data_IF_658771841379
#
_entry.id   IF_658771841379
#
_cell.length_a   1.000
_cell.length_b   1.000
_cell.length_c   1.000
_cell.angle_alpha   90.00
_cell.angle_beta   90.00
_cell.angle_gamma   90.00
#
_symmetry.space_group_name_H-M   'P 1'
#
loop_
_entity.id
_entity.type
_entity.pdbx_description
1 polymer ?
#
# COMPACT_ATOMS: atom_id res chain seq x y z
N UNK A 1 4.34 5.65 13.81
CA UNK A 1 3.37 4.60 12.92
C UNK A 1 2.07 5.00 12.10
N UNK A 2 1.55 4.58 11.16
CA UNK A 2 0.03 4.85 10.84
C UNK A 2 0.09 4.35 9.25
N UNK A 3 -1.18 4.70 8.38
CA UNK A 3 -1.20 4.57 7.08
C UNK A 3 -0.55 5.35 6.12
N UNK A 4 0.03 4.76 5.07
CA UNK A 4 0.36 5.62 4.35
C UNK A 4 -0.35 5.55 2.90
N UNK A 5 -0.91 6.70 2.69
CA UNK A 5 -1.38 6.88 1.25
C UNK A 5 -1.01 6.97 -0.28
N UNK A 6 -1.54 6.20 -1.29
CA UNK A 6 -0.97 6.32 -2.44
C UNK A 6 -2.22 7.24 -3.43
N UNK A 7 -1.81 8.33 -3.42
CA UNK A 7 -2.43 9.61 -3.73
C UNK A 7 -2.56 9.11 -5.64
N UNK A 8 -3.32 8.68 -6.35
CA UNK A 8 -3.94 8.61 -7.62
C UNK A 8 -4.25 10.28 -8.16
N UNK A 9 -4.25 10.49 -8.89
CA UNK A 9 -4.82 11.67 -9.88
C UNK A 9 -6.48 12.30 -9.29
N UNK A 10 -7.44 10.97 -8.79
CA UNK A 10 -8.98 11.11 -8.39
C UNK A 10 -8.66 11.62 -6.92
N UNK A 11 -7.93 11.33 -6.19
CA UNK A 11 -7.54 11.20 -4.68
C UNK A 11 -6.70 12.34 -4.47
N UNK A 12 -6.13 13.39 -4.83
CA UNK A 12 -5.67 14.57 -4.41
C UNK A 12 -6.53 15.31 -3.71
N UNK A 13 -7.84 15.84 -4.18
CA UNK A 13 -8.90 17.02 -3.47
C UNK A 13 -9.37 16.11 -1.79
N UNK A 14 -9.66 14.87 -2.13
CA UNK A 14 -9.92 13.66 -0.94
C UNK A 14 -8.94 13.98 0.07
N UNK A 15 -8.14 13.95 -0.12
CA UNK A 15 -6.22 13.72 0.74
C UNK A 15 -5.93 15.45 1.47
N UNK A 16 -6.36 16.11 0.41
CA UNK A 16 -6.33 17.73 0.65
C UNK A 16 -7.30 17.97 1.80
N UNK A 17 -8.61 17.92 1.50
CA UNK A 17 -9.80 18.67 2.61
C UNK A 17 -9.17 17.08 3.85
N UNK A 18 -8.73 15.94 3.83
CA UNK A 18 -8.69 15.62 5.02
C UNK A 18 -7.57 16.09 5.92
N UNK A 19 -6.14 16.27 5.15
CA UNK A 19 -4.96 16.67 6.03
C UNK A 19 -5.02 17.89 6.20
N UNK A 20 -6.03 18.98 5.48
CA UNK A 20 -6.01 19.97 6.07
C UNK A 20 -6.90 20.50 7.27
N UNK A 21 -7.51 19.25 7.73
CA UNK A 21 -8.60 19.17 8.68
C UNK A 21 -7.88 18.53 9.98
N UNK A 22 -7.81 17.31 9.53
CA UNK A 22 -6.75 15.98 10.30
C UNK A 22 -5.29 15.43 9.96
N UNK A 23 -4.55 14.94 10.50
CA UNK A 23 -4.03 14.21 9.72
C UNK A 23 -3.91 12.59 11.23
N UNK A 24 -4.39 12.33 12.00
CA UNK A 24 -4.47 11.74 12.92
C UNK A 24 -4.29 9.84 12.38
N UNK A 25 -3.48 8.95 12.69
CA UNK A 25 -3.39 7.74 12.04
C UNK A 25 -2.89 7.56 10.68
N UNK A 26 -2.49 8.81 9.75
CA UNK A 26 -1.23 9.28 8.77
C UNK A 26 0.13 9.60 8.93
N UNK A 27 0.32 8.47 8.21
CA UNK A 27 2.34 8.74 8.54
C UNK A 27 2.72 9.39 7.47
N UNK A 28 1.89 9.12 6.03
CA UNK A 28 2.87 9.36 4.92
C UNK A 28 1.68 9.58 3.43
N UNK A 29 2.19 10.26 2.50
CA UNK A 29 0.99 10.34 1.17
C UNK A 29 1.97 10.02 0.45
N UNK A 30 2.12 8.89 -0.96
CA UNK A 30 3.08 8.59 -1.63
C UNK A 30 2.26 9.02 -2.65
N UNK A 31 3.06 10.44 -3.48
CA UNK A 31 2.42 10.53 -5.22
C UNK A 31 2.69 9.64 -5.99
N UNK A 32 1.69 9.34 -6.86
CA UNK A 32 1.94 8.54 -7.96
C UNK A 32 3.04 8.92 -8.94
N UNK A 33 3.82 7.95 -9.76
CA UNK A 33 4.57 7.72 -10.45
C UNK A 33 4.36 8.84 -11.90
N UNK A 34 3.36 9.28 -12.32
CA UNK A 34 2.64 10.58 -13.14
C UNK A 34 1.73 11.67 -12.43
N UNK A 35 2.71 12.24 -11.09
CA UNK A 35 1.98 12.93 -10.04
C UNK A 35 2.76 13.89 -11.17
N UNK A 36 1.69 14.73 -11.54
CA UNK A 36 1.76 16.73 -12.46
C UNK A 36 1.77 17.79 -10.92
N UNK A 37 1.35 18.83 -11.56
CA UNK A 37 0.93 19.86 -10.44
C UNK A 37 0.19 20.02 -9.69
N UNK A 38 -1.15 19.41 -9.92
CA UNK A 38 -2.30 18.85 -9.10
C UNK A 38 -1.76 18.54 -7.82
N UNK A 39 -0.98 17.40 -7.80
CA UNK A 39 -0.67 16.85 -6.48
C UNK A 39 0.70 17.51 -5.81
N UNK A 40 1.26 18.45 -6.17
CA UNK A 40 1.32 19.29 -5.07
C UNK A 40 0.31 20.04 -3.78
N UNK A 41 -0.81 20.30 -4.13
CA UNK A 41 -1.97 20.54 -3.31
C UNK A 41 -1.91 19.63 -2.20
N UNK A 42 -2.10 18.28 -2.51
CA UNK A 42 -1.55 17.20 -1.68
C UNK A 42 -0.60 17.46 -0.85
N UNK A 43 0.76 17.47 -1.44
CA UNK A 43 1.79 17.26 -0.81
C UNK A 43 1.99 18.61 0.08
N UNK A 44 1.68 19.86 -0.03
CA UNK A 44 1.73 21.23 0.66
C UNK A 44 0.83 20.69 1.95
N UNK A 45 -0.28 20.31 1.98
CA UNK A 45 -1.16 19.86 3.02
C UNK A 45 -0.37 18.96 3.87
N UNK A 46 0.00 17.67 3.35
CA UNK A 46 0.60 16.78 3.84
C UNK A 46 2.04 17.70 4.91
N UNK A 47 2.95 18.51 4.16
CA UNK A 47 3.98 19.11 4.63
C UNK A 47 3.62 19.73 5.82
N UNK A 48 2.48 20.67 5.77
CA UNK A 48 1.81 21.52 7.27
C UNK A 48 1.11 20.63 7.81
N UNK A 49 1.00 19.48 7.68
CA UNK A 49 0.05 18.35 8.76
C UNK A 49 1.60 17.59 9.48
N UNK A 50 2.76 17.71 9.08
CA UNK A 50 3.64 16.82 9.03
C UNK A 50 3.48 15.30 9.04
N UNK A 51 3.01 15.27 7.93
CA UNK A 51 2.98 13.99 6.97
C UNK A 51 4.21 13.78 6.09
N UNK A 52 4.85 13.05 6.57
CA UNK A 52 5.79 12.63 4.89
C UNK A 52 5.26 12.66 3.70
N UNK A 53 6.06 13.15 2.82
CA UNK A 53 5.50 13.27 1.20
C UNK A 53 6.53 12.21 0.98
N UNK A 54 6.23 11.36 0.25
CA UNK A 54 6.84 10.13 -0.92
C UNK A 54 6.15 10.63 -2.22
N UNK A 55 7.24 10.21 -3.36
CA UNK A 55 7.29 10.20 -4.55
C UNK A 55 7.92 8.32 -4.98
N UNK A 56 6.94 7.98 -6.04
CA UNK A 56 6.96 6.52 -6.95
C UNK A 56 7.78 6.46 -8.04
N UNK A 57 9.05 5.98 -8.13
CA UNK A 57 9.50 6.48 -9.27
C UNK A 57 9.00 5.37 -10.89
N UNK A 58 8.27 4.39 -10.38
CA UNK A 58 7.91 3.11 -11.21
C UNK A 58 8.78 2.39 -11.84
N UNK A 59 9.80 2.50 -11.83
CA UNK A 59 11.10 2.20 -12.50
C UNK A 59 10.87 0.33 -12.65
N UNK A 60 10.31 0.18 -11.96
CA UNK A 60 9.98 -1.37 -12.45
C UNK A 60 8.82 -1.94 -13.10
N UNK A 61 7.81 -0.57 -13.26
CA UNK A 61 6.93 -1.10 -14.45
C UNK A 61 7.31 -0.57 -15.94
N UNK A 62 8.34 0.30 -15.54
CA UNK A 62 9.17 1.01 -17.01
C UNK A 62 9.97 -0.03 -17.61
N UNK A 63 10.10 -1.39 -16.75
CA UNK A 63 11.66 -2.77 -17.17
C UNK A 63 10.42 -3.52 -18.25
N UNK A 64 9.52 -3.32 -18.46
CA UNK A 64 8.10 -4.09 -19.16
C UNK A 64 7.69 -3.57 -20.30
N UNK A 65 7.37 -3.51 -21.23
CA UNK A 65 6.52 -3.01 -23.11
C UNK A 65 5.02 -2.50 -22.20
N UNK A 66 4.34 -0.99 -22.63
CA UNK A 66 3.28 -0.89 -21.55
C UNK A 66 2.95 0.64 -22.65
N UNK A 67 1.71 0.47 -22.60
CA UNK A 67 0.62 1.95 -23.60
C UNK A 67 1.14 3.05 -22.55
N UNK A 68 1.21 3.98 -22.98
CA UNK A 68 1.03 5.41 -22.76
C UNK A 68 2.43 5.59 -21.26
N UNK A 69 3.59 4.40 -21.88
CA UNK A 69 4.37 5.06 -21.16
C UNK A 69 5.53 6.97 -20.91
N UNK A 70 5.13 6.77 -22.50
CA UNK A 70 5.49 8.74 -22.35
C UNK A 70 4.90 9.20 -21.88
N UNK A 71 3.86 9.28 -20.73
CA UNK A 71 3.83 10.12 -19.84
C UNK A 71 4.44 9.58 -18.31
N UNK A 72 5.27 9.33 -18.47
CA UNK A 72 6.07 8.36 -17.34
C UNK A 72 7.25 9.51 -17.19
N UNK A 73 7.74 10.03 -15.82
CA UNK A 73 8.68 11.27 -16.43
C UNK A 73 10.31 10.27 -16.67
N UNK A 74 10.26 9.69 -16.36
CA UNK A 74 11.57 7.95 -16.47
C UNK A 74 11.59 7.43 -17.80
N UNK A 75 10.78 7.55 -18.47
CA UNK A 75 10.38 6.86 -19.68
C UNK A 75 11.49 7.73 -20.91
N UNK A 76 12.44 6.91 -21.33
CA UNK A 76 13.70 6.97 -22.33
C UNK A 76 13.11 6.49 -23.77
N UNK A 77 11.74 6.11 -23.88
CA UNK A 77 11.57 5.56 -25.45
C UNK A 77 11.82 4.00 -25.37
N UNK A 78 12.57 3.65 -24.69
CA UNK A 78 13.17 1.74 -24.25
C UNK A 78 12.63 1.58 -23.12
N UNK A 79 11.98 0.17 -22.79
CA UNK A 79 11.79 -0.25 -21.48
C UNK A 79 13.37 -0.57 -20.82
N UNK A 80 13.47 0.14 -19.58
CA UNK A 80 14.95 -0.68 -18.78
C UNK A 80 15.07 -2.06 -19.06
N UNK A 81 16.16 -2.40 -19.29
CA UNK A 81 17.21 -3.43 -18.98
C UNK A 81 17.75 -4.02 -17.61
N UNK A 82 17.43 -4.24 -16.53
CA UNK A 82 17.68 -4.23 -15.35
C UNK A 82 19.55 -4.79 -15.13
N UNK A 83 19.33 -5.96 -16.14
CA UNK A 83 20.78 -6.83 -16.61
C UNK A 83 21.72 -5.29 -16.96
N UNK A 84 21.38 -4.95 -17.85
CA UNK A 84 22.14 -3.95 -18.91
C UNK A 84 22.59 -2.73 -17.59
N UNK A 85 21.86 -2.01 -17.20
CA UNK A 85 22.26 -1.19 -16.10
C UNK A 85 23.03 -2.01 -14.83
N UNK A 86 22.73 -2.91 -14.24
CA UNK A 86 23.50 -3.99 -13.40
C UNK A 86 25.15 -3.61 -13.81
N UNK A 87 24.90 -4.20 -15.10
CA UNK A 87 26.49 -4.59 -15.72
C UNK A 87 27.31 -3.08 -16.31
N UNK A 88 26.49 -1.51 -15.88
CA UNK A 88 27.07 -0.59 -16.24
C UNK A 88 27.21 0.61 -15.33
N UNK A 89 28.07 0.85 -14.87
CA UNK A 89 28.27 2.02 -13.57
C UNK A 89 27.17 3.75 -14.32
N UNK A 90 27.81 3.70 -15.58
CA UNK A 90 27.79 4.93 -15.94
C UNK A 90 25.52 4.79 -16.25
N UNK A 91 24.94 3.69 -16.35
CA UNK A 91 23.70 3.67 -16.97
C UNK A 91 23.16 3.46 -15.21
N UNK A 92 23.78 3.16 -14.25
CA UNK A 92 23.40 3.08 -13.06
C UNK A 92 23.18 4.51 -12.63
N UNK A 93 24.01 5.25 -12.73
CA UNK A 93 24.21 6.91 -12.36
C UNK A 93 23.24 7.80 -13.15
N UNK A 94 23.30 7.64 -14.39
CA UNK A 94 22.51 8.17 -15.15
C UNK A 94 20.82 8.08 -14.78
N UNK A 95 20.42 6.06 -14.25
CA UNK A 95 18.80 6.46 -14.15
C UNK A 95 19.04 7.04 -12.56
N UNK A 96 19.82 6.82 -11.53
CA UNK A 96 19.85 7.62 -10.69
C UNK A 96 19.48 9.07 -10.37
N UNK A 97 20.25 9.65 -11.29
CA UNK A 97 20.12 11.26 -12.05
C UNK A 97 19.15 11.78 -12.29
N UNK A 98 18.53 10.64 -13.18
CA UNK A 98 17.24 11.01 -13.74
C UNK A 98 16.09 10.77 -12.51
N UNK A 99 16.40 9.99 -11.86
CA UNK A 99 15.72 10.07 -10.98
C UNK A 99 15.35 10.84 -9.90
N UNK A 100 16.39 11.18 -9.34
CA UNK A 100 16.54 12.25 -8.01
C UNK A 100 16.23 13.35 -9.21
N UNK A 101 16.23 13.93 -10.13
CA UNK A 101 16.11 14.98 -11.02
C UNK A 101 14.20 15.52 -11.11
N UNK A 102 13.99 13.96 -11.46
CA UNK A 102 12.29 13.97 -11.48
C UNK A 102 11.61 13.98 -10.41
N UNK A 103 12.45 13.46 -9.07
CA UNK A 103 11.86 13.75 -7.81
C UNK A 103 10.67 15.30 -7.70
N UNK A 104 9.58 15.57 -7.52
CA UNK A 104 8.72 16.83 -7.50
C UNK A 104 9.39 17.60 -6.11
N UNK A 105 8.66 18.85 -6.32
CA UNK A 105 8.99 19.93 -5.10
C UNK A 105 8.48 18.79 -3.81
N UNK A 106 8.93 19.02 -2.80
CA UNK A 106 8.10 18.69 -1.52
C UNK A 106 7.88 17.97 -1.03
N UNK A 107 8.58 16.76 -2.16
CA UNK A 107 8.88 15.54 -1.37
C UNK A 107 10.27 15.74 -0.33
N UNK A 108 9.88 15.00 0.92
CA UNK A 108 10.79 14.91 2.34
C UNK A 108 11.54 13.94 2.20
N UNK A 109 11.57 12.83 1.31
CA UNK A 109 12.57 11.44 1.16
C UNK A 109 12.90 11.45 -0.27
N UNK A 110 13.61 11.12 -0.52
CA UNK A 110 14.32 10.74 -1.91
C UNK A 110 14.37 9.36 -2.52
N UNK A 111 13.39 9.07 -2.73
CA UNK A 111 13.07 7.21 -3.55
C UNK A 111 13.78 6.57 -4.18
N UNK A 112 14.86 5.71 -4.01
CA UNK A 112 15.59 4.82 -4.98
C UNK A 112 14.77 4.32 -5.93
N UNK A 113 15.41 4.50 -7.40
CA UNK A 113 14.75 3.61 -8.53
C UNK A 113 14.82 2.34 -7.70
N UNK A 114 13.88 1.32 -8.44
CA UNK A 114 13.96 -0.10 -8.27
C UNK A 114 13.32 -0.54 -9.21
N UNK A 115 13.83 -2.35 -9.19
CA UNK A 115 13.50 -3.14 -9.82
C UNK A 115 12.74 -4.16 -9.23
N UNK A 116 11.19 -5.42 -10.14
CA UNK A 116 10.64 -6.00 -9.19
C UNK A 116 11.90 -7.60 -8.91
N UNK A 117 12.16 -7.56 -8.16
CA UNK A 117 13.42 -8.68 -7.27
C UNK A 117 12.10 -10.19 -7.24
N UNK A 118 12.71 -10.97 -8.26
CA UNK A 118 12.78 -12.03 -8.11
C UNK A 118 13.86 -13.54 -8.22
N UNK A 119 15.00 -12.91 -8.05
CA UNK A 119 16.40 -12.92 -8.60
C UNK A 119 17.52 -12.46 -7.40
N UNK A 120 18.56 -12.74 -7.28
CA UNK A 120 19.76 -11.89 -6.80
C UNK A 120 20.06 -10.92 -7.34
N UNK A 121 20.76 -11.26 -8.68
CA UNK A 121 20.86 -9.73 -9.52
C UNK A 121 20.06 -8.78 -9.43
N UNK A 122 18.88 -8.84 -9.28
CA UNK A 122 18.13 -7.27 -9.43
C UNK A 122 17.73 -7.35 -7.91
N UNK A 123 18.09 -8.01 -6.75
CA UNK A 123 18.07 -7.73 -5.60
C UNK A 123 19.20 -6.52 -5.42
N UNK A 124 20.36 -7.45 -5.81
CA UNK A 124 22.15 -6.54 -5.56
C UNK A 124 21.86 -5.31 -6.08
N UNK A 125 21.03 -4.91 -7.59
CA UNK A 125 21.04 -3.64 -8.05
C UNK A 125 20.17 -3.09 -7.29
N UNK A 126 19.19 -3.25 -6.67
CA UNK A 126 18.30 -2.16 -5.94
C UNK A 126 18.84 -1.32 -4.65
N UNK A 127 19.94 -2.89 -4.13
CA UNK A 127 20.57 -2.08 -2.81
C UNK A 127 21.74 -1.08 -3.16
N UNK A 128 22.32 -1.34 -4.89
CA UNK A 128 23.56 -0.56 -5.54
C UNK A 128 22.45 0.61 -5.77
N UNK A 129 21.57 1.20 -6.28
CA UNK A 129 20.85 2.04 -6.95
C UNK A 129 20.50 2.98 -5.61
N UNK A 130 19.75 2.33 -4.32
CA UNK A 130 19.79 2.92 -3.32
C UNK A 130 20.72 3.45 -2.47
N UNK A 131 21.94 2.73 -2.69
CA UNK A 131 23.60 3.41 -2.27
C UNK A 131 23.56 4.54 -2.69
N UNK A 132 23.81 4.29 -4.13
CA UNK A 132 23.87 5.66 -5.20
C UNK A 132 23.07 6.61 -4.79
N UNK A 133 21.88 6.92 -4.81
CA UNK A 133 20.97 7.42 -4.47
C UNK A 133 21.36 8.67 -3.05
N UNK A 134 21.53 7.49 -2.25
CA UNK A 134 22.43 8.31 -0.86
C UNK A 134 23.06 9.20 -1.24
N UNK A 135 23.87 8.47 -2.05
CA UNK A 135 25.39 9.42 -2.24
C UNK A 135 25.42 10.76 -2.95
N UNK A 136 24.08 10.99 -3.83
CA UNK A 136 23.52 11.81 -4.51
C UNK A 136 23.12 12.87 -4.31
N UNK A 137 22.20 12.31 -3.11
CA UNK A 137 21.39 13.35 -2.13
C UNK A 137 21.40 13.09 -0.64
N UNK A 138 22.66 13.80 -0.21
CA UNK A 138 23.05 13.00 1.30
C UNK A 138 22.48 14.20 2.19
N UNK A 139 21.40 15.01 1.70
CA UNK A 139 20.98 16.15 2.50
C UNK A 139 19.41 16.01 2.86
N UNK A 140 19.19 14.40 2.35
CA UNK A 140 17.17 14.25 1.95
C UNK A 140 17.66 12.72 2.36
N UNK A 141 16.91 12.21 3.80
CA UNK A 141 16.26 10.75 4.27
C UNK A 141 16.51 10.30 2.64
N UNK A 142 16.69 8.84 2.36
CA UNK A 142 16.78 8.06 1.08
C UNK A 142 15.74 6.64 1.69
N UNK A 143 14.84 6.71 0.88
CA UNK A 143 13.84 5.41 0.89
C UNK A 143 13.78 4.56 -0.19
N UNK A 144 13.68 3.14 0.32
CA UNK A 144 13.91 1.95 -0.83
C UNK A 144 11.97 2.04 -0.91
N UNK A 145 12.07 1.15 -2.00
CA UNK A 145 11.00 0.36 -2.44
C UNK A 145 11.33 -1.14 -3.08
N UNK A 146 11.20 -2.34 -2.09
CA UNK A 146 11.48 -3.47 -2.33
C UNK A 146 10.12 -3.96 -3.04
N UNK A 147 9.99 -4.31 -4.43
CA UNK A 147 8.81 -5.31 -4.33
C UNK A 147 9.31 -6.42 -5.04
N UNK A 148 8.90 -7.19 -3.95
CA UNK A 148 9.78 -8.74 -4.22
C UNK A 148 8.51 -9.73 -4.80
N UNK A 149 9.17 -11.13 -4.77
CA UNK A 149 8.42 -12.18 -5.29
C UNK A 149 8.14 -12.75 -4.16
N UNK A 150 6.83 -13.05 -3.79
CA UNK A 150 6.59 -13.60 -2.27
C UNK A 150 6.79 -15.23 -2.11
N UNK A 151 6.95 -15.50 -3.02
CA UNK A 151 7.71 -16.82 -3.60
C UNK A 151 8.97 -17.62 -2.75
N UNK A 152 9.82 -16.65 -2.87
CA UNK A 152 11.37 -16.83 -2.49
C UNK A 152 11.78 -15.76 -2.02
N UNK A 153 10.79 -14.52 -1.44
CA UNK A 153 10.89 -13.42 -0.57
C UNK A 153 12.20 -13.52 0.73
N UNK A 154 11.58 -14.78 1.47
CA UNK A 154 12.41 -14.81 2.51
C UNK A 154 13.93 -15.57 2.04
N UNK A 155 13.97 -16.04 1.64
CA UNK A 155 14.96 -17.17 1.05
C UNK A 155 16.30 -15.76 0.10
N UNK A 156 15.48 -14.86 -0.52
CA UNK A 156 16.49 -13.96 -1.02
C UNK A 156 16.77 -13.18 -0.04
N UNK A 157 16.31 -12.36 0.93
CA UNK A 157 16.27 -11.90 1.90
C UNK A 157 17.18 -12.40 2.85
N UNK A 158 17.12 -13.40 3.03
CA UNK A 158 18.34 -13.91 3.93
C UNK A 158 19.54 -14.47 3.60
N UNK A 159 20.03 -15.33 2.08
CA UNK A 159 20.71 -15.60 1.53
C UNK A 159 21.37 -14.27 1.30
N UNK A 160 20.72 -13.15 0.76
CA UNK A 160 21.91 -12.20 0.13
C UNK A 160 21.97 -11.50 1.43
N UNK A 161 21.19 -11.01 2.85
CA UNK A 161 21.76 -10.46 3.90
C UNK A 161 21.02 -8.90 3.61
N UNK A 162 20.12 -8.99 2.76
CA UNK A 162 19.04 -7.60 2.26
C UNK A 162 18.91 -6.68 3.01
N UNK A 163 18.05 -6.65 4.52
CA UNK A 163 18.05 -6.19 5.19
C UNK A 163 19.26 -5.49 5.86
N UNK A 164 20.38 -5.97 6.13
CA UNK A 164 21.48 -5.62 6.73
C UNK A 164 22.25 -4.90 5.56
N UNK A 165 22.37 -5.07 4.16
CA UNK A 165 22.75 -4.07 3.11
C UNK A 165 21.87 -3.06 2.87
N UNK A 166 21.02 -2.99 3.12
CA UNK A 166 20.04 -1.50 2.75
C UNK A 166 20.46 -0.95 4.33
N UNK A 167 20.50 -1.36 5.57
CA UNK A 167 20.82 -0.57 6.66
C UNK A 167 22.51 0.00 5.82
N UNK A 168 23.04 -0.82 5.63
CA UNK A 168 25.02 -0.27 5.54
C UNK A 168 24.47 0.91 4.66
N UNK A 169 24.08 1.07 3.59
CA UNK A 169 23.84 1.85 2.43
C UNK A 169 23.16 3.21 2.89
N UNK A 170 22.64 3.47 4.40
CA UNK A 170 21.84 4.81 5.06
C UNK A 170 19.97 4.85 4.39
N UNK A 171 19.84 3.08 4.16
CA UNK A 171 18.15 3.43 3.99
C UNK A 171 17.65 3.71 5.22
N UNK A 172 16.82 4.59 5.75
CA UNK A 172 15.99 4.41 6.61
C UNK A 172 14.49 4.04 6.65
N UNK A 173 14.23 4.11 5.85
CA UNK A 173 13.14 4.15 5.72
C UNK A 173 12.85 3.02 4.40
N UNK A 174 11.70 1.90 4.26
CA UNK A 174 11.80 0.60 2.92
C UNK A 174 10.27 0.70 3.59
N UNK A 175 9.69 0.43 1.98
CA UNK A 175 8.27 -0.10 2.04
C UNK A 175 8.76 -1.75 0.95
N UNK A 176 7.98 -2.35 1.57
CA UNK A 176 8.00 -3.74 1.30
C UNK A 176 6.92 -4.18 0.69
N UNK A 177 7.18 -4.63 -0.40
CA UNK A 177 5.55 -5.11 -1.30
C UNK A 177 6.19 -6.51 -2.20
N UNK A 178 5.25 -7.15 -1.16
CA UNK A 178 5.34 -8.40 -1.61
C UNK A 178 4.32 -8.95 -3.09
N UNK A 179 4.94 -9.62 -4.18
CA UNK A 179 4.00 -10.05 -5.20
C UNK A 179 4.29 -11.42 -5.40
N UNK A 180 2.36 -12.18 -5.49
CA UNK A 180 1.29 -11.66 -5.44
C UNK A 180 1.58 -11.81 -4.13
N UNK A 181 0.77 -10.78 -3.47
CA UNK A 181 0.39 -10.71 -1.71
C UNK A 181 -1.02 -9.64 -1.46
N UNK A 182 -1.86 -9.83 -0.77
CA UNK A 182 -3.00 -8.87 -0.50
C UNK A 182 -4.16 -9.45 -0.91
N UNK A 183 -5.22 -8.19 -0.68
CA UNK A 183 -6.75 -9.20 -1.02
C UNK A 183 -7.20 -9.92 0.34
N UNK A 184 -8.58 -10.41 0.01
CA UNK A 184 -9.39 -11.31 0.82
C UNK A 184 -9.35 -12.84 0.87
N UNK A 185 -8.37 -13.66 -0.27
CA UNK A 185 -8.10 -15.05 -0.58
C UNK A 185 -6.05 -14.72 0.47
N UNK A 186 -5.92 -14.62 1.35
CA UNK A 186 -4.76 -15.18 1.28
C UNK A 186 -4.48 -15.92 2.68
N UNK A 187 -3.17 -16.86 2.79
CA UNK A 187 -3.30 -17.97 3.31
C UNK A 187 -2.13 -17.76 4.68
N UNK A 188 -3.02 -18.51 5.96
CA UNK A 188 -1.81 -18.02 7.05
C UNK A 188 -0.52 -18.14 6.99
N UNK A 189 -0.08 -19.53 6.30
CA UNK A 189 1.97 -19.49 6.07
C UNK A 189 2.27 -18.38 4.98
N UNK A 190 1.62 -17.39 4.16
CA UNK A 190 1.62 -16.55 3.09
C UNK A 190 2.15 -15.27 4.20
N UNK A 191 1.13 -15.33 5.31
CA UNK A 191 1.12 -13.86 5.65
C UNK A 191 2.18 -14.15 7.27
N UNK A 192 2.66 -15.16 7.51
CA UNK A 192 3.57 -15.39 8.03
C UNK A 192 5.34 -15.07 7.79
N UNK A 193 5.15 -15.62 6.31
CA UNK A 193 6.45 -15.33 5.49
C UNK A 193 6.55 -13.68 5.10
N UNK A 194 5.69 -13.38 5.25
CA UNK A 194 5.36 -11.68 4.85
C UNK A 194 5.86 -11.15 6.30
N UNK A 195 5.61 -11.60 7.16
CA UNK A 195 5.99 -10.95 8.60
C UNK A 195 7.18 -11.38 8.94
N UNK A 196 7.74 -12.32 8.79
CA UNK A 196 9.37 -12.83 8.95
C UNK A 196 9.73 -11.60 7.94
N UNK A 197 9.55 -11.29 6.66
CA UNK A 197 10.41 -10.69 5.80
C UNK A 197 10.74 -9.40 6.42
N UNK A 198 9.79 -8.58 7.08
CA UNK A 198 9.45 -7.59 7.80
C UNK A 198 10.20 -7.22 8.89
N UNK A 199 10.04 -8.28 9.33
CA UNK A 199 10.76 -8.38 10.66
C UNK A 199 12.54 -8.12 10.79
N UNK A 200 12.90 -9.00 9.91
CA UNK A 200 14.46 -9.32 9.10
C UNK A 200 14.82 -6.94 9.09
N UNK A 201 13.88 -6.26 8.17
CA UNK A 201 13.98 -5.31 8.20
C UNK A 201 14.16 -4.28 9.19
N UNK A 202 13.00 -4.64 9.95
CA UNK A 202 12.40 -3.62 11.14
C UNK A 202 14.16 -3.61 12.41
N UNK A 203 14.50 -4.97 12.36
CA UNK A 203 15.69 -5.69 13.23
C UNK A 203 16.97 -5.08 13.06
N UNK A 204 17.07 -4.22 12.18
CA UNK A 204 18.33 -3.88 11.40
C UNK A 204 17.60 -2.00 11.48
N UNK A 205 16.93 -1.70 12.24
CA UNK A 205 16.67 -0.65 12.51
C UNK A 205 15.77 0.28 11.57
N UNK A 206 15.23 0.04 10.46
CA UNK A 206 14.97 0.75 9.30
C UNK A 206 13.31 0.93 10.12
N UNK A 207 12.82 1.77 9.21
CA UNK A 207 11.37 1.98 9.08
C UNK A 207 10.66 1.27 8.65
N UNK A 208 10.11 0.30 8.45
CA UNK A 208 8.92 -0.62 8.08
C UNK A 208 7.89 -0.39 7.23
N UNK A 209 7.30 -0.26 6.30
CA UNK A 209 6.20 -0.26 5.57
C UNK A 209 5.80 -0.95 4.83
N UNK A 210 4.62 -1.57 5.38
CA UNK A 210 4.36 -3.04 3.94
C UNK A 210 3.07 -2.87 3.12
N UNK A 211 3.61 -2.77 1.88
CA UNK A 211 2.87 -2.26 0.78
C UNK A 211 1.55 -2.87 0.16
N UNK A 212 0.50 -2.29 -0.12
CA UNK A 212 -0.64 -2.31 -0.84
C UNK A 212 -1.42 -3.61 -0.24
N UNK A 213 -1.65 -3.88 1.05
CA UNK A 213 -1.92 -5.23 2.03
C UNK A 213 -3.59 -4.74 2.59
N UNK A 214 -4.05 -3.62 2.59
CA UNK A 214 -5.37 -3.54 3.23
C UNK A 214 -5.18 -3.73 4.91
N UNK A 215 -6.58 -4.59 5.21
CA UNK A 215 -6.33 -5.27 6.24
C UNK A 215 -5.13 -6.16 6.84
N UNK A 216 -4.54 -6.92 6.25
CA UNK A 216 -2.81 -8.07 6.64
C UNK A 216 -2.16 -6.36 7.26
N UNK A 217 -2.00 -5.30 6.23
CA UNK A 217 -1.05 -4.55 6.60
C UNK A 217 -1.69 -4.30 8.36
N UNK A 218 -2.75 -2.76 8.76
CA UNK A 218 -3.19 -3.07 9.56
C UNK A 218 -2.94 -4.07 10.95
N UNK A 219 -3.16 -5.23 10.29
CA UNK A 219 -2.54 -6.30 11.89
C UNK A 219 -0.91 -6.43 11.76
N UNK A 220 -0.17 -6.41 10.85
CA UNK A 220 1.66 -6.05 10.89
C UNK A 220 1.58 -4.80 11.41
N UNK A 221 1.11 -4.06 11.55
CA UNK A 221 1.21 -2.78 12.77
C UNK A 221 0.81 -2.95 14.14
N UNK A 222 -0.12 -3.58 14.45
CA UNK A 222 -0.53 -3.75 15.61
C UNK A 222 0.39 -4.94 15.81
N UNK A 223 0.52 -5.89 15.65
CA UNK A 223 1.67 -6.73 16.22
C UNK A 223 2.86 -6.34 16.51
N UNK A 224 2.89 -5.22 15.78
CA UNK A 224 4.86 -4.64 15.70
C UNK A 224 5.63 -4.96 14.65
N UNK A 225 4.96 -5.78 13.57
CA UNK A 225 5.77 -6.16 12.37
C UNK A 225 6.54 -5.05 11.60
N UNK A 226 5.51 -4.14 11.16
CA UNK A 226 5.65 -2.69 10.43
C UNK A 226 5.28 -1.56 11.45
N UNK A 227 6.16 -0.69 10.40
CA UNK A 227 5.66 0.70 11.70
C UNK A 227 4.32 1.48 10.52
N UNK A 228 3.97 0.99 9.34
CA UNK A 228 3.12 1.41 8.17
C UNK A 228 2.70 0.25 7.87
N UNK A 229 1.44 0.45 6.85
CA UNK A 229 0.88 0.20 5.77
C UNK A 229 0.77 1.28 4.56
N UNK A 230 0.50 0.36 3.38
CA UNK A 230 0.84 1.59 2.05
C UNK A 230 -0.77 0.86 1.58
N UNK A 231 -1.50 1.92 1.23
CA UNK A 231 -2.84 1.70 0.54
C UNK A 231 -3.03 2.41 -0.61
N UNK A 232 -3.63 2.65 -1.26
CA UNK A 232 -4.97 3.20 -2.83
C UNK A 232 -6.06 3.58 -1.95
N UNK A 233 -5.88 4.87 -2.61
CA UNK A 233 -7.42 5.21 -2.18
C UNK A 233 -8.70 4.73 -2.69
N UNK A 234 -9.34 3.33 -2.38
CA UNK A 234 -10.47 2.47 -2.93
C UNK A 234 -10.19 1.45 -3.52
N UNK A 235 -8.73 1.30 -3.97
CA UNK A 235 -7.74 0.16 -4.86
C UNK A 235 -6.82 0.01 -4.87
N UNK A 236 -5.88 -1.11 -5.05
CA UNK A 236 -3.95 -1.19 -4.48
C UNK A 236 -4.62 -1.74 -2.78
N UNK A 237 -5.28 -2.40 -2.79
CA UNK A 237 -5.32 -3.17 -1.25
C UNK A 237 -4.42 -4.90 -1.62
N UNK A 238 -4.28 -4.81 -2.97
CA UNK A 238 -3.14 -6.08 -3.21
C UNK A 238 -2.25 -5.88 -4.30
N UNK A 239 -0.79 -6.45 -4.01
CA UNK A 239 0.37 -6.19 -5.36
C UNK A 239 -0.01 -7.36 -5.81
N UNK A 240 0.09 -7.02 -7.54
CA UNK A 240 0.35 -8.25 -8.26
C UNK A 240 0.74 -7.56 -9.80
N UNK A 241 2.57 -7.75 -9.65
CA UNK A 241 3.22 -6.78 -10.42
C UNK A 241 3.12 -7.65 -12.13
N UNK A 242 2.79 -9.29 -12.09
CA UNK A 242 2.65 -10.21 -13.26
C UNK A 242 1.58 -9.62 -13.73
N UNK A 243 0.48 -9.13 -12.74
CA UNK A 243 -1.12 -8.88 -13.33
C UNK A 243 -0.87 -7.37 -13.80
N UNK A 244 -0.45 -6.34 -13.42
CA UNK A 244 -0.02 -4.91 -13.37
C UNK A 244 0.49 -4.86 -14.72
N UNK A 245 2.13 -5.45 -15.09
CA UNK A 245 2.45 -5.32 -16.06
C UNK A 245 1.41 -6.00 -17.16
N UNK A 246 1.16 -6.99 -17.49
CA UNK A 246 -0.20 -7.80 -18.46
C UNK A 246 -1.11 -7.13 -18.64
N UNK A 247 -1.89 -6.04 -17.66
CA UNK A 247 -2.51 -5.15 -17.84
C UNK A 247 -1.83 -3.58 -18.92
N UNK A 248 -0.90 -3.15 -18.20
CA UNK A 248 -0.02 -2.46 -18.76
C UNK A 248 -0.10 -2.62 -20.01
N UNK A 249 0.93 -4.19 -20.59
CA UNK A 249 0.55 -3.93 -22.26
C UNK A 249 -0.48 -4.43 -22.86
N UNK A 250 -1.59 -4.12 -22.38
CA UNK A 250 -3.05 -4.09 -23.20
C UNK A 250 -2.91 -2.43 -23.74
N UNK A 251 -3.74 -2.52 -25.09
CA UNK A 251 -4.50 -1.47 -25.59
C UNK A 251 -5.25 -0.86 -24.54
N UNK A 252 -5.87 0.85 -24.27
CA UNK A 252 -6.67 1.39 -24.11
C UNK A 252 -8.01 0.63 -24.90
N UNK A 253 -9.50 0.53 -24.19
CA UNK A 253 -10.24 0.36 -25.35
C UNK A 253 -10.88 1.22 -25.81
N UNK A 254 -11.06 0.94 -27.57
CA UNK A 254 -11.30 1.73 -28.20
C UNK A 254 -12.27 2.80 -28.31
N UNK A 255 -13.72 2.48 -27.40
CA UNK A 255 -14.50 3.39 -27.24
C UNK A 255 -14.54 3.95 -25.29
N UNK A 256 -13.75 3.26 -24.61
CA UNK A 256 -13.63 3.12 -23.32
C UNK A 256 -12.98 5.04 -23.02
N UNK A 257 -14.39 5.62 -22.85
CA UNK A 257 -13.80 7.26 -22.18
C UNK A 257 -12.78 6.70 -21.15
N UNK A 258 -11.51 7.57 -21.04
CA UNK A 258 -10.84 7.04 -20.37
C UNK A 258 -10.68 7.22 -18.72
N UNK A 259 -11.63 6.13 -18.33
CA UNK A 259 -11.73 5.44 -17.47
C UNK A 259 -11.02 4.85 -16.40
N UNK A 260 -9.72 5.35 -15.35
CA UNK A 260 -9.09 4.80 -14.75
C UNK A 260 -9.92 3.57 -13.97
N UNK A 261 -8.88 2.71 -13.20
CA UNK A 261 -9.87 1.65 -12.03
C UNK A 261 -11.03 2.30 -11.10
N UNK A 262 -12.23 2.13 -11.16
CA UNK A 262 -12.96 2.61 -10.57
C UNK A 262 -12.55 2.36 -8.79
N UNK A 263 -12.55 3.15 -8.08
CA UNK A 263 -12.43 3.11 -6.46
C UNK A 263 -14.03 2.36 -5.97
N UNK A 264 -14.26 1.21 -5.43
CA UNK A 264 -14.83 0.98 -5.16
C UNK A 264 -15.42 0.98 -3.50
N UNK A 265 -15.97 0.82 -2.58
CA UNK A 265 -16.52 1.49 -1.26
C UNK A 265 -15.57 0.69 -0.32
N UNK A 266 -15.27 1.30 0.57
CA UNK A 266 -14.83 0.25 1.66
C UNK A 266 -15.63 0.36 2.46
N UNK A 267 -16.26 -0.91 3.38
CA UNK A 267 -17.24 -0.77 4.34
C UNK A 267 -16.06 -1.40 5.49
N UNK A 268 -16.21 -0.73 6.19
CA UNK A 268 -14.87 -0.99 7.32
C UNK A 268 -15.41 -2.31 7.91
N UNK A 269 -16.21 -2.32 8.41
CA UNK A 269 -17.12 -3.49 9.59
C UNK A 269 -17.25 -4.10 8.82
N UNK A 270 -16.68 -4.82 7.54
CA UNK A 270 -16.84 -5.99 7.28
C UNK A 270 -15.03 -5.95 6.53
N UNK A 271 -14.36 -5.10 6.78
CA UNK A 271 -12.92 -4.68 6.50
C UNK A 271 -13.00 -4.97 4.66
N UNK A 272 -13.81 -4.91 3.65
CA UNK A 272 -13.40 -5.00 2.32
C UNK A 272 -14.06 -3.82 1.67
N UNK A 273 -13.79 -3.69 0.44
CA UNK A 273 -14.00 -2.84 -0.67
C UNK A 273 -15.04 -3.63 -1.80
N UNK A 274 -15.88 -3.12 -1.78
CA UNK A 274 -16.87 -3.74 -2.85
C UNK A 274 -17.10 -2.55 -3.79
N UNK A 275 -18.00 -2.88 -5.04
CA UNK A 275 -18.67 -2.19 -5.95
C UNK A 275 -20.30 -1.39 -5.59
N UNK A 276 -19.28 0.09 -6.00
CA UNK A 276 -20.89 0.65 -5.52
C UNK A 276 -22.13 0.36 -5.77
N UNK A 277 -22.36 -0.47 -6.41
CA UNK A 277 -23.65 -1.03 -6.83
C UNK A 277 -23.87 -2.13 -5.52
N UNK A 278 -23.13 -2.72 -5.13
CA UNK A 278 -23.32 -3.80 -3.91
C UNK A 278 -23.36 -2.84 -2.81
N UNK A 279 -22.63 -2.13 -2.71
CA UNK A 279 -22.21 -0.98 -1.57
C UNK A 279 -23.71 -0.59 -1.04
N UNK A 280 -24.60 0.09 -2.10
CA UNK A 280 -25.29 1.06 -2.17
C UNK A 280 -26.45 0.13 -1.78
N UNK A 281 -26.73 -1.03 -2.30
CA UNK A 281 -27.52 -2.25 -1.69
C UNK A 281 -27.10 -2.50 0.23
N UNK A 282 -26.18 -2.60 0.24
CA UNK A 282 -25.94 -3.39 1.61
C UNK A 282 -26.41 -2.34 2.84
N UNK A 283 -26.19 -0.95 1.65
CA UNK A 283 -26.62 -0.03 3.07
C UNK A 283 -27.72 0.80 2.97
N UNK A 284 -28.72 0.37 2.30
CA UNK A 284 -29.89 0.49 1.75
C UNK A 284 -30.78 -0.83 2.63
N UNK A 285 -30.08 -2.00 3.12
CA UNK A 285 -30.62 -3.50 3.49
C UNK A 285 -31.14 -2.95 5.09
N UNK A 286 -32.43 -2.55 5.50
CA UNK A 286 -32.62 -2.38 6.89
C UNK A 286 -31.88 -3.44 7.74
N UNK A 287 -31.83 -4.37 7.73
CA UNK A 287 -31.91 -5.87 8.34
C UNK A 287 -30.06 -5.41 8.82
N UNK A 288 -29.26 -5.07 7.98
CA UNK A 288 -27.28 -4.61 8.29
C UNK A 288 -27.22 -3.38 7.91
N UNK A 289 -28.09 -2.13 7.56
CA UNK A 289 -27.26 -1.55 7.27
C UNK A 289 -26.63 -0.41 8.74
N UNK A 290 -27.68 -0.76 9.55
CA UNK A 290 -26.72 -0.02 11.62
C UNK A 290 -25.48 -0.66 11.39
N UNK A 291 -25.30 -2.23 11.09
CA UNK A 291 -23.66 -2.11 11.55
C UNK A 291 -22.76 -1.75 10.47
N UNK A 292 -23.36 -1.26 9.09
CA UNK A 292 -22.73 -0.93 8.13
C UNK A 292 -22.26 0.76 7.98
N UNK A 293 -23.07 1.46 8.50
CA UNK A 293 -23.18 2.83 8.23
C UNK A 293 -21.64 3.54 8.90
N UNK A 294 -21.14 3.80 8.21
CA UNK A 294 -19.83 5.02 8.53
C UNK A 294 -20.65 6.56 9.04
N UNK A 295 -20.56 6.45 10.29
CA UNK A 295 -20.44 7.68 11.28
C UNK A 295 -19.51 8.87 11.44
N UNK A 296 -18.43 8.88 11.05
CA UNK A 296 -17.22 9.55 11.01
C UNK A 296 -17.55 10.61 9.64
N UNK A 297 -16.74 12.01 10.35
CA UNK A 297 -16.90 12.79 9.49
C UNK A 297 -18.14 13.47 8.70
N UNK A 298 -18.10 13.57 7.19
CA UNK A 298 -19.34 13.72 6.10
C UNK A 298 -20.15 12.32 6.36
N UNK A 299 -20.17 11.34 6.32
CA UNK A 299 -20.50 10.26 6.31
C UNK A 299 -21.56 9.91 7.90
N UNK A 300 -21.46 11.30 8.57
CA UNK A 300 -22.45 11.08 9.68
C UNK A 300 -23.91 12.15 9.15
N UNK A 301 -23.73 12.40 8.20
CA UNK A 301 -24.69 13.12 7.50
C UNK A 301 -25.80 12.35 6.67
N UNK A 302 -25.32 11.40 6.09
CA UNK A 302 -25.86 10.15 5.33
C UNK A 302 -25.61 9.02 5.55
N UNK A 303 -26.48 7.83 5.02
CA UNK A 303 -26.11 6.71 5.19
C UNK A 303 -25.41 5.68 3.57
N UNK A 304 -25.83 6.62 2.86
CA UNK A 304 -25.17 6.85 1.53
C UNK A 304 -23.89 7.90 1.21
N UNK A 305 -23.27 8.10 1.82
CA UNK A 305 -22.21 9.07 1.92
C UNK A 305 -21.09 8.21 1.85
N UNK A 306 -20.81 6.95 1.88
CA UNK A 306 -19.72 5.87 1.86
C UNK A 306 -20.07 6.04 0.15
N UNK A 307 -21.06 5.60 -0.45
CA UNK A 307 -21.46 5.12 -1.98
C UNK A 307 -21.05 6.68 -2.56
N UNK A 308 -21.24 8.06 -2.03
CA UNK A 308 -21.32 9.06 -2.89
C UNK A 308 -19.94 10.21 -3.11
N UNK A 309 -19.60 9.83 -1.72
CA UNK A 309 -18.17 10.43 -1.80
C UNK A 309 -16.99 8.90 -1.28
N UNK A 310 -17.44 8.19 -1.60
CA UNK A 310 -16.34 6.88 -1.72
C UNK A 310 -14.77 7.23 -1.21
N UNK A 311 -14.17 7.80 -2.11
CA UNK A 311 -12.93 8.28 -1.88
C UNK A 311 -12.01 8.71 -0.12
N UNK A 312 -13.51 9.89 -0.28
CA UNK A 312 -13.01 10.45 0.96
C UNK A 312 -13.52 9.71 1.87
N UNK A 313 -14.31 8.64 1.66
CA UNK A 313 -14.78 7.96 3.03
C UNK A 313 -13.75 6.90 3.08
N UNK A 314 -13.12 6.29 2.12
CA UNK A 314 -12.31 5.93 2.23
C UNK A 314 -10.75 5.93 2.82
N UNK A 315 -10.28 7.25 2.75
CA UNK A 315 -9.12 7.88 3.52
C UNK A 315 -9.59 8.27 5.16
N UNK A 316 -10.73 8.71 5.37
CA UNK A 316 -11.16 9.12 6.73
C UNK A 316 -11.36 7.37 7.73
N UNK A 317 -12.05 6.58 6.56
CA UNK A 317 -12.47 5.07 7.86
C UNK A 317 -10.86 4.59 7.66
N UNK A 318 -10.03 4.35 6.81
CA UNK A 318 -8.61 3.71 7.04
C UNK A 318 -7.95 4.79 8.27
N UNK A 319 -7.94 6.04 7.82
CA UNK A 319 -7.06 7.20 8.75
C UNK A 319 -7.79 6.90 10.14
N UNK A 320 -8.99 6.43 10.29
CA UNK A 320 -9.46 6.40 11.54
C UNK A 320 -8.90 4.91 12.54
N UNK A 321 -9.25 3.60 11.80
CA UNK A 321 -9.27 2.42 12.14
C UNK A 321 -7.86 2.72 12.58
N UNK A 322 -6.73 3.12 12.01
CA UNK A 322 -5.27 3.19 12.31
C UNK A 322 -5.46 3.97 13.73
N UNK A 323 -5.92 5.32 13.77
CA UNK A 323 -6.07 6.08 14.79
C UNK A 323 -6.58 5.58 15.77
N UNK A 324 -7.65 4.88 15.66
CA UNK A 324 -7.81 4.26 16.98
C UNK A 324 -7.17 2.95 17.75
N UNK A 325 -5.95 2.19 16.44
CA UNK A 325 -5.61 1.32 16.83
C UNK A 325 -4.25 2.47 17.84
N UNK A 326 -3.71 3.13 17.23
CA UNK A 326 -2.64 3.84 17.66
C UNK A 326 -2.76 4.66 19.23
N UNK A 327 -3.95 4.74 19.37
CA UNK A 327 -4.47 5.69 20.91
C UNK A 327 -4.52 4.31 21.85
N UNK A 328 -4.29 2.69 21.49
CA UNK A 328 -4.18 1.91 22.66
C UNK A 328 -2.57 1.87 22.62
N UNK A 329 -2.17 1.62 23.89
CA UNK A 329 -0.97 1.07 24.44
C UNK A 329 -0.58 -0.59 23.46
N UNK A 330 0.61 -0.36 23.23
CA UNK A 330 1.32 -1.31 22.38
C UNK A 330 1.01 -2.56 22.60
N UNK A 331 0.89 -3.30 23.89
CA UNK A 331 0.49 -3.91 24.60
C UNK A 331 -0.72 -4.73 24.41
N UNK A 332 -2.01 -4.14 24.24
CA UNK A 332 -3.12 -4.01 23.94
C UNK A 332 -3.50 -3.74 22.86
N UNK A 333 -2.65 -3.36 21.56
CA UNK A 333 -2.69 -3.31 20.44
C UNK A 333 -3.39 -4.35 19.84
N UNK A 334 -2.70 -5.66 19.51
CA UNK A 334 -3.04 -7.15 19.25
C UNK A 334 -4.40 -7.68 20.12
N UNK A 335 -4.82 -7.34 21.00
CA UNK A 335 -6.07 -7.83 21.62
C UNK A 335 -7.23 -6.88 21.36
N UNK A 336 -7.54 -5.70 20.66
CA UNK A 336 -8.18 -4.99 20.32
C UNK A 336 -8.45 -5.69 18.46
N UNK A 337 -7.25 -5.64 17.47
CA UNK A 337 -7.81 -6.27 16.48
C UNK A 337 -8.00 -7.48 16.12
N UNK A 338 -7.72 -8.88 17.25
CA UNK A 338 -8.41 -9.85 17.49
C UNK A 338 -9.98 -9.69 17.62
N UNK A 339 -10.09 -9.10 18.72
CA UNK A 339 -11.91 -8.78 18.95
C UNK A 339 -12.85 -7.92 17.63
N UNK A 340 -11.68 -6.98 16.90
CA UNK A 340 -12.41 -6.29 15.22
C UNK A 340 -12.27 -6.96 14.22
N UNK A 341 -11.24 -8.12 14.24
CA UNK A 341 -11.41 -9.39 13.12
C UNK A 341 -12.34 -9.80 13.37
N UNK A 342 -12.56 -10.80 14.63
CA UNK A 342 -13.87 -11.65 14.66
C UNK A 342 -15.00 -10.78 14.44
N UNK A 343 -15.47 -9.74 14.82
CA UNK A 343 -16.60 -8.78 14.33
C UNK A 343 -16.65 -8.80 13.11
N UNK A 344 -15.87 -8.12 12.33
CA UNK A 344 -15.71 -8.64 10.77
C UNK A 344 -16.15 -9.43 10.09
N UNK A 345 -15.86 -10.55 10.71
CA UNK A 345 -15.56 -11.83 10.22
C UNK A 345 -16.98 -12.33 9.81
N UNK A 346 -17.82 -12.51 11.69
CA UNK A 346 -19.12 -12.83 11.87
C UNK A 346 -20.18 -11.82 10.88
N UNK A 347 -19.82 -10.66 10.83
CA UNK A 347 -20.45 -9.84 10.09
C UNK A 347 -20.87 -9.60 8.46
N UNK A 348 -19.34 -10.05 8.23
CA UNK A 348 -19.09 -10.42 6.40
C UNK A 348 -19.52 -12.10 6.47
N UNK A 349 -19.72 -13.09 7.06
CA UNK A 349 -20.29 -13.86 7.12
C UNK A 349 -21.89 -13.80 6.87
N UNK A 350 -22.23 -13.47 8.35
CA UNK A 350 -23.82 -12.59 7.69
C UNK A 350 -24.13 -12.00 6.42
N UNK A 351 -23.28 -11.53 5.89
CA UNK A 351 -23.90 -10.41 4.72
C UNK A 351 -23.60 -11.87 3.56
N UNK A 352 -22.65 -12.45 3.35
CA UNK A 352 -22.75 -13.63 2.44
C UNK A 352 -23.85 -14.51 2.45
N UNK A 353 -24.21 -14.69 3.83
CA UNK A 353 -25.77 -15.83 3.90
C UNK A 353 -26.81 -14.93 3.79
N UNK A 354 -27.34 -13.59 4.08
CA UNK A 354 -28.37 -13.03 4.66
C UNK A 354 -29.01 -11.76 3.76
N UNK A 355 -27.79 -11.08 3.02
CA UNK A 355 -27.65 -10.13 2.28
C UNK A 355 -26.81 -9.89 1.00
N UNK A 356 -26.50 -10.35 0.19
CA UNK A 356 -26.30 -10.91 -1.22
C UNK A 356 -27.10 -11.41 -1.95
N UNK A 357 -27.08 -10.57 -2.96
CA UNK A 357 -28.35 -11.09 -3.87
C UNK A 357 -28.24 -12.44 -5.04
N UNK A 358 -29.16 -12.61 -5.12
CA UNK A 358 -29.22 -14.18 -5.59
C UNK A 358 -28.12 -14.38 -6.94
N UNK A 359 -27.10 -14.88 -7.20
CA UNK A 359 -26.19 -15.06 -8.05
C UNK A 359 -24.83 -14.21 -7.83
N UNK A 360 -25.10 -12.85 -6.46
CA UNK A 360 -23.62 -12.60 -6.52
C UNK A 360 -22.69 -14.04 -5.76
N UNK A 361 -21.47 -13.26 -6.19
CA UNK A 361 -20.17 -13.81 -5.69
C UNK A 361 -19.91 -13.93 -4.26
N UNK A 362 -19.29 -14.78 -3.54
CA UNK A 362 -19.64 -14.16 -2.22
C UNK A 362 -18.10 -13.47 -1.58
N UNK A 363 -18.07 -12.58 -0.63
CA UNK A 363 -16.77 -11.73 -0.42
C UNK A 363 -16.24 -13.09 0.38
N UNK A 364 -15.08 -12.76 0.23
CA UNK A 364 -13.91 -14.31 0.44
C UNK A 364 -13.71 -13.88 2.46
N UNK A 365 -13.69 -14.92 2.74
CA UNK A 365 -13.81 -14.53 4.62
C UNK A 365 -12.47 -15.22 4.65
N UNK A 366 -11.33 -15.99 3.50
CA UNK A 366 -10.10 -16.72 4.22
C UNK A 366 -8.96 -15.80 4.74
N UNK A 367 -8.62 -14.46 4.47
CA UNK A 367 -7.63 -13.56 5.01
C UNK A 367 -8.61 -13.45 6.32
N UNK A 368 -8.91 -13.11 6.45
CA UNK A 368 -9.66 -12.63 8.26
C UNK A 368 -9.73 -13.70 8.97
N UNK A 369 -9.53 -15.13 8.63
CA UNK A 369 -9.65 -16.28 9.42
C UNK A 369 -7.71 -16.58 9.43
N UNK A 370 -7.42 -16.65 8.42
CA UNK A 370 -6.02 -16.51 8.55
C UNK A 370 -5.59 -15.57 9.57
N UNK A 371 -5.72 -14.11 9.69
CA UNK A 371 -5.62 -13.04 10.67
C UNK A 371 -5.55 -13.19 11.91
N UNK A 372 -6.86 -14.02 12.20
CA UNK A 372 -7.24 -14.85 13.17
C UNK A 372 -6.53 -15.50 13.99
N UNK A 373 -6.12 -17.02 13.37
CA UNK A 373 -5.51 -18.12 13.56
C UNK A 373 -3.65 -17.30 14.12
N UNK A 374 -3.18 -16.36 13.20
CA UNK A 374 -2.05 -15.54 14.16
C UNK A 374 -2.28 -15.25 15.51
N UNK A 375 -3.07 -14.83 16.09
CA UNK A 375 -3.43 -14.41 17.47
C UNK A 375 -3.49 -15.54 18.21
N UNK A 376 -4.56 -16.85 17.81
CA UNK A 376 -4.66 -17.94 18.34
C UNK A 376 -3.15 -18.49 18.70
N UNK A 377 -2.37 -18.88 17.83
CA UNK A 377 -1.09 -19.39 17.95
C UNK A 377 -0.20 -18.69 18.76
N UNK A 378 0.16 -17.04 18.90
CA UNK A 378 0.84 -16.39 19.59
C UNK A 378 0.06 -16.63 21.38
N UNK A 379 -0.93 -16.53 21.64
CA UNK A 379 -1.35 -17.14 22.68
C UNK A 379 -1.17 -18.47 23.34
N UNK A 380 -1.10 -19.29 22.40
CA UNK A 380 -0.68 -20.37 22.48
C UNK A 380 0.84 -20.96 23.04
N UNK A 381 1.42 -19.59 22.42
CA UNK A 381 2.75 -19.94 22.41
C UNK A 381 3.57 -18.92 23.30
N UNK A 382 2.36 -18.10 24.46
CA UNK A 382 2.69 -17.58 25.33
C UNK A 382 2.04 -17.73 26.63
N UNK A 383 1.58 -19.18 26.64
CA UNK A 383 0.86 -19.99 27.85
C UNK A 383 2.20 -21.18 28.13
#
# INVERSE_FOLDING_TARGET
MGVEFRVGRNDVKPIEDFLGRRSDGVTAVSLDTKAGTTHFHAAGAAREANVAVYWEPGTERLASVGYNHGQHPLWQGAPFTPAAIAASADDSNRLVAATVSAHPDGVTHVTAPHFFVNEAMTAQLNVALAERTHKIQPAKPTRAILTISARNAIQLVDELDLAAQYARVGVEAIEIRLSPFGGEDVSLSRIRNAYAVLDKFRSHGMRVTVGHCGTIGLVAVALGHADAHSVGVGYLEKVDHSAAISRQARPPAAHAERRGPTAGVYLAPIAATVPRKLAAMLLENRDIRSRLACRTGACRNSILEPVDSARTHYVHSRAAEMASLLARPREWRATLETNRLAERLQLRERVNEHCLPSGASKIETRTLRSLLDLFVDRQQAAS
#
